data_IF_490027618126
#
_entry.id   IF_490027618126
#
_cell.length_a   1.000
_cell.length_b   1.000
_cell.length_c   1.000
_cell.angle_alpha   90.00
_cell.angle_beta   90.00
_cell.angle_gamma   90.00
#
_symmetry.space_group_name_H-M   'P 1'
#
loop_
_entity.id
_entity.type
_entity.pdbx_description
1 polymer ?
#
# COMPACT_ATOMS: atom_id res chain seq x y z
N UNK A 1 34.60 8.62 -9.25
CA UNK A 1 33.83 8.51 -8.37
C UNK A 1 32.61 9.03 -8.03
N UNK A 2 31.78 8.27 -8.07
CA UNK A 2 30.17 8.60 -8.39
C UNK A 2 29.61 8.86 -7.09
N UNK A 3 29.03 10.16 -7.04
CA UNK A 3 28.14 10.81 -5.81
C UNK A 3 27.35 9.55 -4.67
N UNK A 4 27.00 9.18 -4.31
CA UNK A 4 25.90 9.06 -3.47
C UNK A 4 24.72 9.74 -3.54
N UNK A 5 23.35 8.91 -4.42
CA UNK A 5 22.45 9.21 -4.17
C UNK A 5 21.42 10.00 -2.39
N UNK A 6 20.65 10.55 -2.45
CA UNK A 6 20.36 10.96 -1.62
C UNK A 6 18.63 10.42 -1.13
N UNK A 7 18.37 10.37 0.03
CA UNK A 7 17.59 10.01 0.71
C UNK A 7 16.50 11.35 0.98
N UNK A 8 15.52 11.82 0.75
CA UNK A 8 15.02 13.25 0.77
C UNK A 8 13.46 12.73 1.61
N UNK A 9 13.90 13.48 2.92
CA UNK A 9 12.63 13.45 3.83
C UNK A 9 11.72 14.74 4.23
N UNK A 10 10.84 15.18 4.74
CA UNK A 10 10.45 16.45 5.35
C UNK A 10 11.20 17.56 5.89
N UNK A 11 12.12 17.03 6.91
CA UNK A 11 13.52 17.48 7.67
C UNK A 11 14.85 17.61 6.43
N UNK A 12 14.70 16.89 5.94
CA UNK A 12 16.13 17.21 5.01
C UNK A 12 16.18 16.11 4.19
N UNK A 13 17.95 15.59 4.02
CA UNK A 13 18.03 14.73 3.53
C UNK A 13 19.28 13.82 4.18
N UNK A 14 19.42 12.82 3.51
CA UNK A 14 21.01 11.44 4.29
C UNK A 14 21.53 10.92 2.70
N UNK A 15 22.57 10.91 3.13
CA UNK A 15 23.32 10.11 1.91
C UNK A 15 22.48 8.07 1.39
N UNK A 16 22.02 8.14 0.47
CA UNK A 16 21.45 6.78 0.43
C UNK A 16 23.13 5.92 0.34
N UNK A 17 22.90 4.99 1.41
CA UNK A 17 24.36 3.72 0.98
C UNK A 17 24.29 3.33 -0.15
N UNK A 18 25.08 2.66 -0.45
CA UNK A 18 25.48 1.89 -1.89
C UNK A 18 24.72 0.61 -1.44
N UNK A 19 23.60 -0.16 -2.73
CA UNK A 19 22.98 -1.01 -2.86
C UNK A 19 21.80 -0.78 -2.27
N UNK A 20 21.39 0.55 -1.61
CA UNK A 20 19.91 0.84 -0.60
C UNK A 20 18.95 1.61 -1.16
N UNK A 21 17.92 1.14 -1.27
CA UNK A 21 17.04 1.44 -1.94
C UNK A 21 15.85 2.37 -1.02
N UNK A 22 15.54 3.68 -1.45
CA UNK A 22 14.54 4.21 -0.48
C UNK A 22 13.15 3.55 -0.91
N UNK A 23 12.60 3.41 0.75
CA UNK A 23 10.54 3.12 0.45
C UNK A 23 10.57 3.70 1.51
N UNK A 24 10.18 4.64 1.07
CA UNK A 24 9.89 5.80 2.04
C UNK A 24 8.21 5.14 2.28
N UNK A 25 7.36 5.11 3.18
CA UNK A 25 6.19 4.75 3.93
C UNK A 25 5.52 6.28 5.01
N UNK A 26 4.19 6.79 3.77
CA UNK A 26 3.78 7.94 4.72
C UNK A 26 2.49 7.14 5.91
N UNK A 27 2.70 7.62 7.09
CA UNK A 27 1.53 6.67 8.09
C UNK A 27 0.86 8.26 8.50
N UNK A 28 -0.82 7.91 7.84
CA UNK A 28 -1.48 8.93 8.41
C UNK A 28 -2.75 8.18 9.97
N UNK A 29 -2.19 9.08 10.58
CA UNK A 29 -2.73 8.43 11.74
C UNK A 29 -4.14 9.22 12.05
N UNK A 30 -4.99 8.59 12.54
CA UNK A 30 -5.90 9.37 13.18
C UNK A 30 -5.72 9.87 14.84
N UNK A 31 -6.24 10.94 15.22
CA UNK A 31 -6.12 11.77 16.54
C UNK A 31 -7.03 10.72 17.78
N UNK A 32 -7.38 9.27 17.12
CA UNK A 32 -8.41 9.25 18.41
C UNK A 32 -7.30 7.53 18.41
N UNK A 33 -7.93 6.83 19.28
CA UNK A 33 -7.45 5.06 19.55
C UNK A 33 -8.19 4.06 18.74
N UNK A 34 -9.37 4.31 17.85
CA UNK A 34 -10.29 4.05 17.53
C UNK A 34 -10.51 4.19 16.18
N UNK A 35 -9.85 4.87 15.07
CA UNK A 35 -10.18 4.80 13.57
C UNK A 35 -8.76 4.37 12.98
N UNK A 36 -8.67 3.88 12.29
CA UNK A 36 -7.89 3.07 11.40
C UNK A 36 -7.10 4.15 10.71
N UNK A 37 -5.97 3.28 10.66
CA UNK A 37 -4.60 4.34 10.28
C UNK A 37 -4.48 4.06 8.42
N UNK A 38 -4.04 5.16 7.72
CA UNK A 38 -4.13 4.51 6.30
C UNK A 38 -2.49 4.82 6.36
N UNK A 39 -1.66 3.68 5.67
CA UNK A 39 -0.23 3.53 5.49
C UNK A 39 -0.06 3.54 3.35
N UNK A 40 0.62 4.27 3.32
CA UNK A 40 0.98 4.59 1.86
C UNK A 40 2.47 4.11 1.65
N UNK A 41 2.40 2.74 0.92
CA UNK A 41 4.04 2.04 0.99
C UNK A 41 3.87 2.22 -0.66
N UNK A 42 5.71 2.09 -1.41
CA UNK A 42 6.11 2.04 -2.54
C UNK A 42 6.74 0.93 -2.79
N UNK A 43 6.66 -0.04 -4.16
CA UNK A 43 7.03 -0.47 -4.79
C UNK A 43 7.61 -0.78 -6.19
N UNK A 44 8.10 -1.36 -7.02
CA UNK A 44 8.29 -1.67 -7.96
C UNK A 44 8.06 -2.50 -8.81
N UNK A 45 7.24 -2.29 -9.71
CA UNK A 45 7.39 -3.73 -11.25
C UNK A 45 8.34 -4.33 -11.26
N UNK A 46 8.57 -5.83 -11.70
CA UNK A 46 9.16 -6.65 -12.05
C UNK A 46 9.75 -6.57 -13.49
N UNK A 47 10.81 -6.48 -14.09
CA UNK A 47 10.66 -6.61 -15.74
C UNK A 47 9.71 -7.28 -16.25
N UNK A 48 9.06 -6.90 -17.42
CA UNK A 48 7.71 -7.47 -17.93
C UNK A 48 6.28 -7.90 -16.82
N UNK A 49 6.38 -7.39 -15.67
CA UNK A 49 5.46 -7.29 -15.08
C UNK A 49 4.38 -6.03 -15.55
N UNK A 50 3.23 -6.83 -15.30
CA UNK A 50 1.91 -5.56 -15.05
C UNK A 50 1.06 -5.24 -13.63
N UNK A 51 -0.04 -4.28 -13.39
CA UNK A 51 -0.48 -4.37 -12.09
C UNK A 51 -0.98 -5.95 -11.46
N UNK A 52 -1.56 -6.37 -12.70
CA UNK A 52 -2.29 -7.52 -12.51
C UNK A 52 -1.26 -8.76 -11.91
N UNK A 53 -0.58 -9.07 -12.75
CA UNK A 53 0.87 -9.82 -12.31
C UNK A 53 1.83 -9.55 -11.20
N UNK A 54 1.63 -8.35 -10.48
CA UNK A 54 2.32 -7.89 -9.81
C UNK A 54 1.56 -8.11 -8.60
N UNK A 55 0.07 -7.50 -8.84
CA UNK A 55 -1.01 -8.34 -7.41
C UNK A 55 -0.83 -9.43 -6.74
N UNK A 56 -1.17 -10.21 -8.38
CA UNK A 56 -1.13 -11.91 -8.13
C UNK A 56 0.29 -12.00 -7.33
N UNK A 57 1.00 -11.87 -7.66
CA UNK A 57 2.65 -12.30 -7.07
C UNK A 57 2.86 -12.45 -5.61
N UNK A 58 2.46 -10.65 -5.08
CA UNK A 58 2.26 -10.59 -4.07
C UNK A 58 1.30 -11.28 -2.98
N UNK A 59 -0.26 -11.54 -3.91
CA UNK A 59 -0.86 -12.04 -3.10
C UNK A 59 -0.10 -13.53 -2.68
N UNK A 60 0.12 -13.92 -3.42
CA UNK A 60 0.77 -15.75 -3.37
C UNK A 60 1.68 -15.44 -2.20
N UNK A 61 2.61 -14.20 -2.23
CA UNK A 61 3.72 -14.41 -0.89
C UNK A 61 3.26 -14.26 0.07
N UNK A 62 1.97 -13.59 0.05
CA UNK A 62 1.36 -13.00 1.60
C UNK A 62 0.70 -14.59 2.26
N UNK A 63 0.22 -15.24 1.23
CA UNK A 63 -0.51 -16.18 1.33
C UNK A 63 1.03 -17.36 1.97
N UNK A 64 1.68 -17.24 1.65
CA UNK A 64 3.10 -18.21 2.09
C UNK A 64 3.28 -17.67 3.16
N UNK A 65 3.42 -16.32 3.53
CA UNK A 65 4.16 -15.59 4.91
C UNK A 65 3.23 -15.59 5.60
N UNK A 66 1.72 -15.25 5.78
CA UNK A 66 1.46 -14.80 6.69
C UNK A 66 0.02 -16.04 6.90
N UNK A 67 0.82 -15.77 8.25
CA UNK A 67 -0.51 -17.10 9.59
C UNK A 67 -1.99 -17.01 9.26
N UNK A 68 -2.41 -17.85 8.93
CA UNK A 68 -4.32 -17.60 8.69
C UNK A 68 -4.36 -16.56 7.70
N UNK A 69 -4.07 -16.27 6.38
CA UNK A 69 -4.21 -15.89 5.16
C UNK A 69 -5.85 -16.05 4.82
N UNK A 70 -6.65 -15.63 4.65
CA UNK A 70 -7.64 -15.61 4.44
C UNK A 70 -7.66 -14.19 3.07
N UNK A 71 -8.17 -14.48 1.68
CA UNK A 71 -8.42 -13.85 0.57
C UNK A 71 -9.68 -14.05 0.75
N UNK A 72 -10.45 -12.59 0.24
CA UNK A 72 -11.74 -12.44 0.44
C UNK A 72 -12.36 -11.95 -1.33
N UNK A 73 -11.35 -10.80 -1.48
CA UNK A 73 -11.96 -10.27 -3.00
C UNK A 73 -10.67 -9.33 -3.44
N UNK A 74 -10.75 -9.53 -4.89
CA UNK A 74 -10.18 -8.19 -5.55
C UNK A 74 -11.09 -7.82 -6.61
N UNK A 75 -11.15 -6.41 -6.50
CA UNK A 75 -12.08 -5.57 -7.17
C UNK A 75 -11.52 -4.43 -7.99
N UNK A 76 -12.05 -3.35 -8.70
CA UNK A 76 -11.04 -2.59 -9.75
C UNK A 76 -11.01 -1.52 -8.44
N UNK A 77 -9.92 -0.44 -8.73
CA UNK A 77 -10.31 0.53 -7.43
C UNK A 77 -9.47 2.00 -8.33
N UNK A 78 -9.89 2.63 -8.13
CA UNK A 78 -9.59 3.78 -8.97
C UNK A 78 -9.05 5.02 -8.23
N UNK A 79 -7.77 5.88 -8.38
CA UNK A 79 -6.86 6.83 -7.95
C UNK A 79 -7.41 8.62 -8.42
N UNK A 80 -7.58 8.95 -7.69
CA UNK A 80 -8.28 10.59 -8.42
C UNK A 80 -8.83 11.02 -8.81
N UNK A 81 -9.87 9.95 -8.65
CA UNK A 81 -11.31 10.21 -9.99
C UNK A 81 -10.94 9.51 -10.99
N UNK A 82 -10.17 8.44 -11.57
CA UNK A 82 -9.96 7.86 -12.68
C UNK A 82 -9.23 8.51 -13.10
N UNK A 83 -8.00 9.22 -12.30
CA UNK A 83 -6.53 9.46 -13.13
C UNK A 83 -5.72 8.16 -13.42
N UNK A 84 -5.82 7.20 -12.44
CA UNK A 84 -5.29 5.90 -12.44
C UNK A 84 -6.24 4.36 -12.11
N UNK A 85 -6.41 3.49 -12.66
CA UNK A 85 -7.13 2.95 -12.41
C UNK A 85 -5.90 1.38 -11.51
N UNK A 86 -6.55 1.19 -10.81
CA UNK A 86 -5.83 0.24 -9.73
C UNK A 86 -6.73 -1.42 -9.07
N UNK A 87 -6.45 -1.82 -8.36
CA UNK A 87 -6.65 -2.80 -7.67
C UNK A 87 -7.10 -2.61 -6.36
N UNK A 88 -8.12 -3.00 -5.95
CA UNK A 88 -8.36 -3.64 -4.29
C UNK A 88 -8.56 -4.90 -3.86
N UNK A 89 -7.90 -4.91 -3.02
CA UNK A 89 -7.60 -6.30 -2.08
C UNK A 89 -8.52 -6.15 -0.83
N UNK A 90 -9.36 -7.33 -0.55
CA UNK A 90 -9.44 -7.45 0.85
C UNK A 90 -9.38 -9.21 1.29
N UNK A 91 -8.63 -8.85 2.12
CA UNK A 91 -7.90 -10.05 3.24
C UNK A 91 -8.01 -9.77 4.45
N UNK A 92 -7.35 -10.95 5.18
CA UNK A 92 -7.51 -10.81 6.92
C UNK A 92 -6.12 -12.09 6.83
N UNK A 93 -5.89 -12.03 8.72
CA UNK A 93 -4.52 -12.61 8.66
C UNK A 93 -4.15 -12.53 9.95
N UNK A 94 -3.46 -13.50 10.86
CA UNK A 94 -3.60 -13.60 12.25
C UNK A 94 -2.19 -12.83 12.31
N UNK A 95 -1.70 -11.97 13.22
CA UNK A 95 -0.74 -11.67 14.07
C UNK A 95 -1.01 -11.20 15.41
N UNK A 96 0.34 -12.31 16.07
CA UNK A 96 0.17 -12.46 17.62
C UNK A 96 -1.06 -12.48 18.16
N UNK A 97 -2.17 -13.92 17.52
CA UNK A 97 -2.93 -14.53 17.94
C UNK A 97 -4.59 -13.92 17.18
N UNK A 98 -4.37 -12.10 16.83
CA UNK A 98 -5.47 -11.65 16.82
C UNK A 98 -5.66 -12.00 15.12
N UNK A 99 -6.72 -11.84 14.51
CA UNK A 99 -7.24 -11.47 13.26
C UNK A 99 -6.97 -10.15 12.87
N UNK A 100 -5.89 -9.48 12.02
CA UNK A 100 -6.17 -8.47 11.15
C UNK A 100 -6.95 -8.40 9.61
N UNK A 101 -7.97 -7.31 9.45
CA UNK A 101 -8.83 -6.98 8.26
C UNK A 101 -8.08 -6.44 7.99
N UNK A 102 -7.78 -6.45 6.54
CA UNK A 102 -7.21 -5.21 5.33
C UNK A 102 -8.22 -5.20 4.54
N UNK A 103 -7.47 -3.81 3.53
CA UNK A 103 -8.34 -3.54 2.51
C UNK A 103 -6.89 -2.91 1.97
N UNK A 104 -6.36 -3.37 0.90
CA UNK A 104 -5.01 -2.73 0.09
C UNK A 104 -5.38 -2.15 -1.39
N UNK A 105 -5.42 -0.83 -1.49
CA UNK A 105 -5.39 -0.45 -2.91
C UNK A 105 -4.19 -0.12 -3.20
N UNK A 106 -3.97 -0.81 -4.50
CA UNK A 106 -2.84 -0.70 -5.23
C UNK A 106 -2.66 -0.30 -6.70
N UNK A 107 -1.60 0.50 -7.07
CA UNK A 107 -1.57 1.50 -8.24
C UNK A 107 -0.55 1.15 -8.96
N UNK A 108 -0.09 1.11 -10.63
CA UNK A 108 0.42 1.19 -11.06
C UNK A 108 1.43 2.27 -11.90
N UNK A 109 2.39 3.70 -11.31
CA UNK A 109 2.31 4.62 -11.93
C UNK A 109 3.56 4.39 -13.03
N UNK A 110 4.05 5.73 -13.63
CA UNK A 110 5.13 6.20 -14.83
C UNK A 110 6.19 5.08 -13.87
N UNK A 111 6.94 4.51 -15.06
CA UNK A 111 8.47 3.58 -14.75
C UNK A 111 8.39 3.02 -13.71
N UNK A 112 7.58 1.82 -13.72
CA UNK A 112 6.99 0.77 -13.04
C UNK A 112 6.97 1.20 -11.63
N UNK A 113 6.80 2.26 -11.10
CA UNK A 113 6.07 2.50 -9.80
C UNK A 113 5.32 2.16 -9.37
N UNK A 114 4.83 1.49 -8.34
CA UNK A 114 3.62 0.98 -7.28
C UNK A 114 3.33 1.85 -6.17
N UNK A 115 2.59 2.44 -6.18
CA UNK A 115 1.87 3.07 -4.51
C UNK A 115 0.94 2.12 -3.80
N UNK A 116 1.02 1.79 -3.15
CA UNK A 116 0.11 0.99 -1.85
C UNK A 116 -0.35 1.32 -0.82
N UNK A 117 -1.70 1.10 -0.82
CA UNK A 117 -2.32 1.89 -0.10
C UNK A 117 -3.11 0.96 1.15
N UNK A 118 -3.28 0.87 2.23
CA UNK A 118 -3.55 -0.04 3.21
C UNK A 118 -4.02 0.11 4.37
N UNK A 119 -5.28 0.19 4.67
CA UNK A 119 -6.00 0.23 5.68
C UNK A 119 -6.02 -0.89 6.33
N UNK A 120 -5.85 -1.24 7.86
CA UNK A 120 -5.99 -2.37 8.75
C UNK A 120 -6.67 -2.04 10.04
N UNK A 121 -7.38 -3.42 10.29
CA UNK A 121 -7.49 -3.05 11.99
C UNK A 121 -7.78 -4.33 12.54
N UNK A 122 -7.64 -4.68 13.81
CA UNK A 122 -7.93 -5.94 14.63
C UNK A 122 -9.41 -6.18 14.62
N UNK A 123 -9.93 -6.04 13.56
CA UNK A 123 -11.84 -5.89 13.87
C UNK A 123 -12.21 -5.98 12.84
N UNK A 124 -13.37 -6.12 12.24
CA UNK A 124 -13.86 -6.47 10.80
C UNK A 124 -13.94 -4.92 10.23
N UNK A 125 -13.70 -4.69 9.21
CA UNK A 125 -13.84 -3.42 8.72
C UNK A 125 -15.27 -3.34 8.15
N UNK A 126 -15.92 -2.02 8.22
CA UNK A 126 -17.32 -1.33 7.82
C UNK A 126 -16.77 -0.76 6.46
N UNK A 127 -18.01 0.01 6.56
CA UNK A 127 -18.40 0.49 5.01
C UNK A 127 -17.30 2.01 5.57
N UNK A 128 -17.75 2.72 6.59
CA UNK A 128 -16.99 3.64 7.30
C UNK A 128 -15.56 3.60 6.88
N UNK A 129 -14.78 2.41 7.29
CA UNK A 129 -13.45 1.99 6.55
C UNK A 129 -13.56 2.22 5.50
N UNK A 130 -14.17 1.89 4.44
CA UNK A 130 -14.23 1.58 3.11
C UNK A 130 -14.14 3.51 2.21
N UNK A 131 -15.12 4.24 3.29
CA UNK A 131 -15.19 5.32 2.54
C UNK A 131 -14.45 5.75 3.04
N UNK A 132 -13.37 5.99 4.30
CA UNK A 132 -12.42 6.61 4.49
C UNK A 132 -11.54 6.55 3.23
N UNK A 133 -11.08 5.07 3.82
CA UNK A 133 -9.99 4.91 1.85
C UNK A 133 -10.38 5.13 0.56
N UNK A 134 -11.50 5.43 0.53
CA UNK A 134 -11.69 5.69 -0.91
C UNK A 134 -11.57 7.48 -1.09
N UNK A 135 -12.02 8.20 0.22
CA UNK A 135 -11.79 9.49 0.30
C UNK A 135 -10.52 10.02 0.24
N UNK A 136 -9.77 8.75 0.80
CA UNK A 136 -8.01 9.74 0.74
C UNK A 136 -7.71 9.29 -0.93
N UNK A 137 -8.21 8.16 -1.59
CA UNK A 137 -7.74 7.76 -3.10
C UNK A 137 -7.88 8.78 -3.72
N UNK A 138 -9.86 9.53 -3.25
CA UNK A 138 -10.32 10.07 -4.52
C UNK A 138 -9.24 11.16 -4.61
N UNK A 139 -9.06 12.00 -3.48
CA UNK A 139 -8.58 13.23 -2.91
C UNK A 139 -6.74 13.56 -3.78
N UNK A 140 -6.32 12.38 -4.39
CA UNK A 140 -5.18 12.31 -5.13
C UNK A 140 -4.96 13.65 -6.28
N UNK A 141 -4.02 13.54 -5.80
CA UNK A 141 -3.24 14.61 -7.22
C UNK A 141 -1.90 14.55 -7.39
N UNK A 142 -1.39 14.55 -8.89
CA UNK A 142 -0.33 13.73 -9.41
C UNK A 142 1.04 15.48 -8.75
N UNK A 143 1.75 14.83 -8.48
CA UNK A 143 3.10 16.17 -8.11
C UNK A 143 3.08 16.68 -9.71
#
# INVERSE_FOLDING_TARGET
MSALSRCAFSEGSVALPEGYADRTVNVLLAGDDVSPSVNISRDALQPAENLESYVTRQLDALAQGLKGWAFKSREPASLGDGLVAGEWVRASYLRDGKRIWQNQAVFALAEGRVLVFTLAMARKLTPQDDALLLQVLSSYRAA
#
